data_IF_539935543962
#
_entry.id   IF_539935543962
#
_cell.length_a   1.000
_cell.length_b   1.000
_cell.length_c   1.000
_cell.angle_alpha   90.00
_cell.angle_beta   90.00
_cell.angle_gamma   90.00
#
_symmetry.space_group_name_H-M   'P 1'
#
loop_
_entity.id
_entity.type
_entity.pdbx_description
1 polymer ?
#
# COMPACT_ATOMS: atom_id res chain seq x y z
N UNK A 1 6.98 -36.39 -13.42
CA UNK A 1 6.81 -35.21 -13.37
C UNK A 1 6.08 -34.61 -12.10
N UNK A 2 6.99 -33.63 -11.70
CA UNK A 2 5.93 -32.93 -10.72
C UNK A 2 6.07 -31.04 -10.93
N UNK A 3 5.02 -30.50 -11.44
CA UNK A 3 5.23 -29.15 -11.53
C UNK A 3 4.43 -28.73 -10.26
N UNK A 4 5.68 -28.11 -9.68
CA UNK A 4 5.34 -26.93 -8.44
C UNK A 4 5.21 -25.82 -9.20
N UNK A 5 3.76 -25.59 -9.82
CA UNK A 5 3.32 -24.21 -10.14
C UNK A 5 2.29 -24.02 -9.08
N UNK A 6 3.10 -23.37 -7.87
CA UNK A 6 2.69 -22.97 -6.78
C UNK A 6 3.21 -21.43 -6.83
N UNK A 7 2.58 -20.39 -7.57
CA UNK A 7 3.26 -19.17 -7.63
C UNK A 7 2.92 -18.82 -6.07
N UNK A 8 4.28 -18.77 -5.44
CA UNK A 8 4.39 -18.05 -4.12
C UNK A 8 3.76 -16.98 -3.77
N UNK A 9 2.65 -16.29 -3.73
CA UNK A 9 1.59 -15.19 -3.54
C UNK A 9 1.47 -14.94 -1.96
N UNK A 10 2.52 -15.78 -1.31
CA UNK A 10 2.86 -15.76 0.26
C UNK A 10 4.08 -15.01 0.54
N UNK A 11 4.31 -13.83 0.67
CA UNK A 11 4.85 -13.55 2.16
C UNK A 11 5.22 -11.96 2.22
N UNK A 12 4.60 -11.07 1.00
CA UNK A 12 4.53 -9.52 1.52
C UNK A 12 3.19 -8.91 1.86
N UNK A 13 2.82 -9.02 3.10
CA UNK A 13 1.90 -8.01 3.39
C UNK A 13 2.50 -6.76 2.89
N UNK A 14 1.84 -5.86 2.85
CA UNK A 14 2.06 -3.90 3.00
C UNK A 14 1.57 -3.90 4.11
N UNK A 15 3.35 -3.87 5.33
CA UNK A 15 3.05 -3.03 6.39
C UNK A 15 3.39 -1.87 6.46
N UNK A 16 2.14 -1.19 6.19
CA UNK A 16 1.69 -0.02 6.43
C UNK A 16 2.19 0.32 7.70
N UNK A 17 3.55 1.21 8.18
CA UNK A 17 3.89 1.42 9.50
C UNK A 17 3.00 2.23 9.80
N UNK A 18 2.82 2.36 11.58
CA UNK A 18 2.62 3.70 11.92
C UNK A 18 3.64 4.79 12.04
N UNK A 19 2.93 6.14 11.88
CA UNK A 19 3.33 7.05 11.53
C UNK A 19 4.32 7.41 12.75
N UNK A 20 5.66 7.91 12.46
CA UNK A 20 6.52 8.45 13.77
C UNK A 20 5.88 9.52 14.60
N UNK A 21 6.18 9.54 15.67
CA UNK A 21 6.01 10.69 16.28
C UNK A 21 6.60 11.97 15.69
N UNK A 22 5.61 13.82 15.88
CA UNK A 22 6.23 14.14 15.10
C UNK A 22 7.49 15.08 16.55
N UNK A 23 8.91 15.32 15.66
CA UNK A 23 10.01 15.59 16.71
C UNK A 23 9.47 16.71 17.66
N UNK A 24 10.48 16.55 18.76
CA UNK A 24 9.81 17.22 20.34
C UNK A 24 9.87 18.44 20.08
N UNK A 25 10.26 18.97 19.19
CA UNK A 25 11.02 20.43 18.53
C UNK A 25 10.34 21.02 18.09
N UNK A 26 10.15 20.24 17.00
CA UNK A 26 8.84 21.12 16.11
C UNK A 26 7.45 21.86 16.21
N UNK A 27 7.73 22.45 15.86
CA UNK A 27 6.71 23.91 16.18
C UNK A 27 5.47 23.92 15.58
N UNK A 28 5.45 22.37 14.58
CA UNK A 28 4.84 21.92 13.35
C UNK A 28 4.06 20.63 13.81
N UNK A 29 2.68 21.01 14.75
CA UNK A 29 1.82 19.95 15.03
C UNK A 29 1.03 19.39 13.41
N UNK A 30 1.29 18.20 13.61
CA UNK A 30 0.61 18.00 12.46
C UNK A 30 -0.58 17.50 12.35
N UNK A 31 -0.65 18.24 11.27
CA UNK A 31 -2.61 17.95 11.47
C UNK A 31 -3.23 16.72 11.34
N UNK A 32 -4.54 16.40 12.20
CA UNK A 32 -5.19 15.29 12.04
C UNK A 32 -5.43 14.85 10.53
N UNK A 33 -5.19 15.48 9.32
CA UNK A 33 -5.02 15.00 8.48
C UNK A 33 -4.17 13.37 7.90
N UNK A 34 -2.98 13.70 8.69
CA UNK A 34 -1.57 12.79 8.76
C UNK A 34 -1.96 11.44 9.01
N UNK A 35 -2.94 11.59 10.32
CA UNK A 35 -3.35 9.84 11.18
C UNK A 35 -5.16 9.55 10.29
N UNK A 36 -5.52 10.51 10.08
CA UNK A 36 -6.62 9.98 8.97
C UNK A 36 -5.73 9.16 7.70
N UNK A 37 -5.19 9.81 6.78
CA UNK A 37 -4.72 9.16 5.61
C UNK A 37 -4.20 8.09 6.09
N UNK A 38 -3.02 7.80 7.26
CA UNK A 38 -2.34 6.78 7.04
C UNK A 38 -3.50 5.47 7.69
N UNK A 39 -4.42 5.65 8.46
CA UNK A 39 -5.89 4.88 8.69
C UNK A 39 -6.18 4.58 7.45
N UNK A 40 -6.58 5.16 6.58
CA UNK A 40 -7.02 5.27 5.49
C UNK A 40 -6.08 4.31 4.63
N UNK A 41 -4.64 5.03 4.27
CA UNK A 41 -3.85 3.93 3.68
C UNK A 41 -4.19 2.61 4.04
N UNK A 42 -3.99 2.37 5.33
CA UNK A 42 -3.47 1.15 5.83
C UNK A 42 -4.62 0.03 5.70
N UNK A 43 -5.77 0.33 6.11
CA UNK A 43 -7.00 -0.31 5.98
C UNK A 43 -7.63 -1.20 4.06
N UNK A 44 -6.92 0.34 2.80
CA UNK A 44 -7.01 0.10 1.82
C UNK A 44 -5.96 -1.02 1.61
N UNK A 45 -4.93 -1.06 1.70
CA UNK A 45 -3.48 -2.21 1.60
C UNK A 45 -3.70 -3.45 2.42
N UNK A 46 -4.09 -3.49 3.28
CA UNK A 46 -4.73 -4.40 3.94
C UNK A 46 -5.89 -5.39 3.42
N UNK A 47 -7.14 -4.52 2.94
CA UNK A 47 -7.99 -5.20 2.17
C UNK A 47 -7.39 -5.67 0.87
N UNK A 48 -6.72 -4.77 0.14
CA UNK A 48 -6.19 -5.37 -0.78
C UNK A 48 -5.09 -6.89 -1.09
N UNK A 49 -4.18 -6.90 0.24
CA UNK A 49 -4.06 -7.51 0.36
C UNK A 49 -3.99 -9.18 0.91
N UNK A 50 -5.65 -8.67 1.57
CA UNK A 50 -6.55 -9.89 1.47
C UNK A 50 -6.49 -10.56 0.71
N UNK A 51 -7.43 -9.56 -0.31
CA UNK A 51 -7.90 -10.29 -1.96
C UNK A 51 -6.66 -10.72 -2.36
N UNK A 52 -5.56 -10.36 -2.62
CA UNK A 52 -4.50 -11.05 -3.46
C UNK A 52 -4.27 -12.47 -2.61
N UNK A 53 -4.41 -12.68 -1.21
CA UNK A 53 -4.66 -13.84 -1.19
C UNK A 53 -5.77 -14.95 -1.43
N UNK A 54 -6.85 -14.52 -1.43
CA UNK A 54 -7.67 -15.29 -2.09
C UNK A 54 -7.32 -15.73 -3.29
N UNK A 55 -7.18 -17.14 -3.54
CA UNK A 55 -6.65 -17.92 -4.93
C UNK A 55 -7.68 -17.76 -6.12
N UNK A 56 -8.71 -17.01 -6.25
CA UNK A 56 -10.07 -17.18 -6.79
C UNK A 56 -10.09 -15.59 -7.03
N UNK A 57 -9.41 -14.82 -7.32
CA UNK A 57 -9.22 -13.28 -7.86
C UNK A 57 -9.66 -13.03 -8.80
N UNK A 58 -11.02 -12.67 -9.18
CA UNK A 58 -11.94 -12.68 -10.22
C UNK A 58 -10.63 -11.37 -11.20
N UNK A 59 -10.25 -11.66 -12.31
CA UNK A 59 -9.39 -10.60 -13.63
C UNK A 59 -9.75 -9.36 -12.46
N UNK A 60 -11.48 -9.01 -12.28
CA UNK A 60 -12.35 -7.45 -12.96
C UNK A 60 -12.01 -7.03 -11.08
N UNK A 61 -12.17 -8.28 -9.72
CA UNK A 61 -11.60 -7.59 -8.90
C UNK A 61 -10.16 -7.27 -8.28
N UNK A 62 -9.47 -8.19 -9.10
CA UNK A 62 -7.93 -7.20 -9.16
C UNK A 62 -7.60 -5.82 -10.04
N UNK A 63 -8.24 -6.03 -10.91
CA UNK A 63 -8.12 -4.71 -11.55
C UNK A 63 -8.90 -3.41 -10.84
N UNK A 64 -9.83 -3.56 -10.39
CA UNK A 64 -10.44 -3.04 -9.16
C UNK A 64 -9.33 -2.33 -7.65
N UNK A 65 -8.37 -3.41 -7.60
CA UNK A 65 -7.28 -3.23 -6.42
C UNK A 65 -6.21 -2.13 -7.04
N UNK A 66 -6.03 -2.45 -7.86
CA UNK A 66 -5.29 -1.79 -8.42
C UNK A 66 -5.47 0.13 -9.35
N UNK A 67 -6.92 -0.40 -9.64
CA UNK A 67 -7.42 1.37 -9.20
C UNK A 67 -7.38 1.74 -8.18
N UNK A 68 -7.91 1.12 -7.27
CA UNK A 68 -7.81 1.61 -6.05
C UNK A 68 -6.66 1.89 -5.37
N UNK A 69 -5.32 1.63 -5.69
CA UNK A 69 -3.82 1.67 -5.14
C UNK A 69 -4.02 3.19 -6.33
N UNK A 70 -4.00 3.24 -7.23
CA UNK A 70 -3.64 4.74 -8.06
C UNK A 70 -4.67 5.76 -8.08
N UNK A 71 -6.21 5.86 -7.77
CA UNK A 71 -7.01 6.81 -7.72
C UNK A 71 -7.17 7.18 -6.26
N UNK A 72 -6.34 6.14 -4.95
CA UNK A 72 -6.71 6.81 -3.55
C UNK A 72 -5.45 6.69 -3.16
N UNK A 73 -5.36 5.59 -2.68
CA UNK A 73 -4.08 5.52 -2.06
C UNK A 73 -2.57 6.46 -1.75
N UNK A 74 -2.70 6.29 -3.61
CA UNK A 74 -1.19 7.11 -3.96
C UNK A 74 -1.19 8.64 -3.79
N UNK A 75 -2.87 9.35 -3.73
CA UNK A 75 -3.24 10.89 -3.67
C UNK A 75 -3.15 10.78 -1.97
N UNK A 76 -3.63 9.86 -1.28
CA UNK A 76 -3.59 10.02 0.04
C UNK A 76 -2.00 10.04 0.52
N UNK A 77 -1.16 9.35 0.09
CA UNK A 77 0.67 9.41 -0.05
C UNK A 77 1.17 11.00 -0.40
N UNK A 78 0.58 11.24 -1.50
CA UNK A 78 1.04 12.31 -1.69
C UNK A 78 0.48 13.78 -0.99
N UNK A 79 -0.59 13.78 -1.08
CA UNK A 79 -1.29 14.79 0.06
C UNK A 79 -0.41 14.78 1.47
N UNK A 80 -0.12 14.18 2.34
CA UNK A 80 0.40 14.20 3.38
C UNK A 80 2.27 13.95 3.37
N UNK A 81 3.14 14.04 2.11
CA UNK A 81 4.42 13.80 1.59
C UNK A 81 5.08 14.87 2.40
N UNK A 82 4.52 16.48 2.02
CA UNK A 82 4.94 17.48 2.17
C UNK A 82 4.99 17.35 3.47
N UNK A 83 3.73 17.77 4.24
CA UNK A 83 3.81 17.97 5.96
C UNK A 83 4.95 16.97 6.75
N UNK A 84 4.83 15.51 5.84
CA UNK A 84 5.83 14.46 6.66
C UNK A 84 7.32 14.92 6.26
N UNK A 85 7.48 15.50 5.14
CA UNK A 85 8.80 15.86 4.74
C UNK A 85 9.59 16.89 5.81
N UNK A 86 8.37 17.91 6.24
CA UNK A 86 8.82 19.28 6.56
C UNK A 86 8.35 18.65 8.46
N UNK A 87 7.72 17.57 8.91
CA UNK A 87 7.83 17.19 9.85
C UNK A 87 9.50 16.02 9.99
N UNK A 88 10.31 15.97 8.82
CA UNK A 88 11.46 14.82 9.67
C UNK A 88 11.08 13.97 9.66
N UNK A 89 9.37 13.19 8.89
CA UNK A 89 9.60 11.92 8.38
C UNK A 89 8.95 11.29 7.06
N UNK A 90 10.16 11.60 6.77
CA UNK A 90 9.99 11.68 4.85
C UNK A 90 10.54 10.07 4.71
N UNK A 91 11.25 9.32 5.64
CA UNK A 91 11.31 7.55 5.48
C UNK A 91 10.35 6.89 5.62
N UNK A 92 9.24 7.29 6.59
CA UNK A 92 7.42 6.86 6.31
C UNK A 92 6.79 6.49 4.98
N UNK A 93 7.05 7.97 4.40
CA UNK A 93 6.43 7.86 3.41
C UNK A 93 7.16 7.06 2.13
N UNK A 94 8.45 6.90 1.93
CA UNK A 94 9.39 5.98 1.11
C UNK A 94 9.40 4.89 1.16
N UNK A 95 8.62 4.14 2.72
CA UNK A 95 8.55 2.89 3.16
C UNK A 95 7.52 2.37 2.61
N UNK A 96 6.29 3.34 2.78
CA UNK A 96 4.94 3.55 2.27
C UNK A 96 4.47 3.18 0.86
N UNK A 97 5.52 4.13 0.07
CA UNK A 97 5.40 3.96 -1.95
C UNK A 97 6.05 2.89 -1.57
N UNK A 98 7.35 2.66 -1.14
CA UNK A 98 8.13 0.57 -1.50
C UNK A 98 6.80 -0.10 -1.35
N UNK A 99 6.02 -0.29 -0.29
CA UNK A 99 5.19 -1.33 0.00
C UNK A 99 3.92 -1.32 -1.26
N UNK A 100 3.61 0.07 -1.49
CA UNK A 100 2.36 0.10 -2.48
C UNK A 100 2.56 -0.20 -3.84
N UNK A 101 4.24 0.35 -4.41
CA UNK A 101 4.71 -0.64 -5.39
C UNK A 101 4.66 -1.62 -5.36
N UNK A 102 5.30 -2.55 -4.14
CA UNK A 102 5.33 -3.95 -4.34
C UNK A 102 3.71 -4.59 -4.50
N UNK A 103 2.97 -4.38 -3.49
CA UNK A 103 1.58 -4.87 -4.33
C UNK A 103 0.69 -4.29 -5.82
N UNK A 104 0.95 -3.05 -6.24
CA UNK A 104 1.22 -3.09 -7.31
C UNK A 104 1.52 -3.96 -8.21
N UNK A 105 2.80 -4.21 -8.34
CA UNK A 105 3.39 -5.69 -9.07
C UNK A 105 2.86 -6.89 -8.81
N UNK A 106 2.57 -7.14 -7.64
CA UNK A 106 2.06 -8.56 -7.16
C UNK A 106 0.79 -8.21 -7.98
N UNK A 107 -0.43 -7.32 -7.59
CA UNK A 107 -1.66 -7.34 -8.65
C UNK A 107 -1.56 -7.36 -10.31
N UNK A 108 -0.20 -6.68 -10.49
CA UNK A 108 -0.31 -6.71 -12.01
C UNK A 108 0.38 -8.36 -12.39
N UNK A 109 1.28 -9.23 -11.76
CA UNK A 109 1.31 -10.13 -11.70
C UNK A 109 0.23 -11.22 -12.28
N UNK A 110 -0.72 -11.11 -11.08
CA UNK A 110 -1.85 -11.88 -10.63
C UNK A 110 -2.89 -11.60 -11.97
N UNK A 111 -2.60 -10.59 -12.33
CA UNK A 111 -3.85 -10.26 -13.39
C UNK A 111 -3.49 -10.43 -14.54
N UNK A 112 -2.18 -10.43 -15.03
CA UNK A 112 -1.17 -11.27 -16.24
C UNK A 112 -1.35 -12.83 -16.04
N UNK A 113 -1.60 -13.36 -15.16
CA UNK A 113 -1.46 -14.78 -14.99
C UNK A 113 -2.45 -15.73 -15.34
N UNK A 114 -3.72 -15.03 -14.96
CA UNK A 114 -5.16 -15.34 -15.51
C UNK A 114 -5.84 -14.56 -16.45
N UNK A 115 -4.99 -14.57 -17.60
CA UNK A 115 -5.17 -13.84 -18.70
C UNK A 115 -4.80 -14.87 -20.08
N UNK A 116 -3.98 -15.95 -19.34
CA UNK A 116 -3.92 -16.86 -19.83
C UNK A 116 -4.26 -18.18 -20.18
#
# INVERSE_FOLDING_TARGET
MHKQSGVAVAKCMPIIPPIPNPPANSQLAWSNNIYAARTRIAGLCEHIGDLLRQEEGDHVRLSVCMDTLDSQVIPLIKGVARELREGGAWDWVEIVCAEVGKMKASLQLAIDAGTE
#
